data_IF_000572456428
#
_entry.id   IF_000572456428
#
_cell.length_a   1.000
_cell.length_b   1.000
_cell.length_c   1.000
_cell.angle_alpha   90.00
_cell.angle_beta   90.00
_cell.angle_gamma   90.00
#
_symmetry.space_group_name_H-M   'P 1'
#
loop_
_entity.id
_entity.type
_entity.pdbx_description
1 polymer ?
#
# COMPACT_ATOMS: atom_id res chain seq x y z
N UNK A 1 7.43 -1.84 17.99
CA UNK A 1 7.56 -2.35 17.15
C UNK A 1 6.16 -3.40 16.81
N UNK A 2 5.37 -3.18 17.44
CA UNK A 2 3.66 -3.40 17.26
C UNK A 2 3.37 -3.02 16.02
N UNK A 3 3.74 -1.19 16.29
CA UNK A 3 2.94 -0.28 15.04
C UNK A 3 3.40 -0.70 13.70
N UNK A 4 4.58 -1.20 13.41
CA UNK A 4 5.14 -1.45 12.36
C UNK A 4 4.60 -2.50 11.79
N UNK A 5 4.39 -3.86 12.45
CA UNK A 5 3.69 -5.18 12.13
C UNK A 5 2.66 -5.20 11.49
N UNK A 6 1.58 -4.67 11.94
CA UNK A 6 -0.05 -3.73 11.86
C UNK A 6 0.37 -3.05 10.41
N UNK A 7 1.26 -2.14 10.49
CA UNK A 7 1.14 -0.97 8.94
C UNK A 7 2.02 -2.64 7.88
N UNK A 8 3.03 -3.39 8.04
CA UNK A 8 3.17 -4.31 7.74
C UNK A 8 1.86 -5.04 6.92
N UNK A 9 1.34 -5.60 7.47
CA UNK A 9 0.12 -6.15 7.31
C UNK A 9 -0.68 -5.82 6.37
N UNK A 10 -0.78 -4.08 6.98
CA UNK A 10 -1.79 -3.18 6.15
C UNK A 10 -1.46 -3.15 4.55
N UNK A 11 -0.33 -2.97 4.68
CA UNK A 11 0.68 -2.42 3.24
C UNK A 11 0.79 -3.77 2.50
N UNK A 12 0.13 -5.08 3.16
CA UNK A 12 0.95 -6.71 2.19
C UNK A 12 -0.29 -6.38 1.57
N UNK A 13 -1.58 -6.48 2.59
CA UNK A 13 -3.35 -6.82 2.01
C UNK A 13 -3.14 -5.35 1.00
N UNK A 14 -2.84 -4.25 0.98
CA UNK A 14 -3.28 -3.36 0.22
C UNK A 14 -2.71 -3.31 -1.17
N UNK A 15 -1.07 -4.31 -0.87
CA UNK A 15 -0.53 -4.60 -2.41
C UNK A 15 -1.61 -5.89 -2.91
N UNK A 16 -2.02 -7.00 -2.24
CA UNK A 16 -2.58 -8.01 -2.43
C UNK A 16 -3.99 -7.25 -3.53
N UNK A 17 -5.11 -6.79 -2.71
CA UNK A 17 -5.87 -5.90 -3.53
C UNK A 17 -5.95 -5.15 -4.30
N UNK A 18 -4.68 -4.58 -4.85
CA UNK A 18 -4.01 -4.01 -6.21
C UNK A 18 -3.95 -5.34 -7.03
N UNK A 19 -3.55 -5.72 -6.34
CA UNK A 19 -2.49 -7.01 -7.59
C UNK A 19 -3.90 -8.01 -7.70
N UNK A 20 -5.23 -7.69 -7.43
CA UNK A 20 -6.03 -8.41 -7.89
C UNK A 20 -6.85 -8.06 -8.64
N UNK A 21 -6.98 -6.42 -8.07
CA UNK A 21 -7.59 -5.61 -9.02
C UNK A 21 -6.76 -5.05 -10.41
N UNK A 22 -5.75 -5.21 -10.59
CA UNK A 22 -4.95 -5.12 -11.95
C UNK A 22 -5.30 -6.52 -12.73
N UNK A 23 -5.49 -7.74 -11.67
CA UNK A 23 -5.55 -8.67 -12.52
C UNK A 23 -7.39 -9.29 -13.15
N UNK A 24 -7.97 -8.17 -12.48
CA UNK A 24 -9.64 -8.25 -12.69
C UNK A 24 -9.88 -7.26 -14.06
N UNK A 25 -8.95 -6.30 -14.00
CA UNK A 25 -8.84 -4.86 -15.18
C UNK A 25 -8.20 -5.17 -16.00
N UNK A 26 -8.28 -5.37 -17.36
CA UNK A 26 -7.94 -4.99 -18.14
C UNK A 26 -6.97 -3.96 -18.58
N UNK A 27 -7.38 -2.93 -17.59
CA UNK A 27 -6.73 -1.52 -18.04
C UNK A 27 -6.46 -0.87 -16.72
N UNK A 28 -4.65 -0.97 -16.41
CA UNK A 28 -4.06 -0.07 -15.18
C UNK A 28 -4.53 1.43 -15.18
N UNK A 29 -4.89 1.99 -16.24
CA UNK A 29 -5.58 3.15 -15.88
C UNK A 29 -6.97 3.20 -15.56
N UNK A 30 -7.16 1.92 -15.36
CA UNK A 30 -9.17 2.15 -14.96
C UNK A 30 -8.75 3.09 -13.41
N UNK A 31 -9.92 3.64 -13.35
CA UNK A 31 -10.10 4.90 -12.43
C UNK A 31 -9.81 4.24 -10.67
N UNK A 32 -10.33 2.89 -10.64
CA UNK A 32 -10.73 2.40 -9.33
C UNK A 32 -8.76 1.44 -9.32
N UNK A 33 -8.29 1.30 -10.26
CA UNK A 33 -6.65 0.87 -9.75
C UNK A 33 -5.73 1.76 -9.47
N UNK A 34 -6.18 3.12 -10.18
CA UNK A 34 -5.23 4.05 -9.96
C UNK A 34 -5.75 4.80 -8.57
N UNK A 35 -6.88 4.95 -7.98
CA UNK A 35 -7.76 5.24 -6.63
C UNK A 35 -6.70 4.22 -5.81
N UNK A 36 -6.72 3.10 -5.72
CA UNK A 36 -6.05 1.98 -5.34
C UNK A 36 -4.78 2.02 -5.08
N UNK A 37 -4.05 2.30 -5.80
CA UNK A 37 -2.61 2.56 -6.14
C UNK A 37 -2.02 3.59 -5.33
N UNK A 38 -3.09 4.95 -5.51
CA UNK A 38 -2.57 6.06 -4.77
C UNK A 38 -2.61 5.83 -2.97
N UNK A 39 -4.31 4.99 -2.81
CA UNK A 39 -4.07 4.53 -1.25
C UNK A 39 -3.05 4.11 -1.05
N UNK A 40 -2.61 3.07 -1.95
CA UNK A 40 -1.37 2.30 -0.93
C UNK A 40 0.20 2.85 -1.00
N UNK A 41 0.13 3.75 -1.90
CA UNK A 41 1.29 4.97 -2.02
C UNK A 41 1.57 5.74 -0.40
N UNK A 42 0.34 6.14 -0.13
CA UNK A 42 -0.12 6.79 1.00
C UNK A 42 0.09 6.16 2.43
N UNK A 43 -0.04 4.49 2.51
CA UNK A 43 0.29 3.95 3.79
C UNK A 43 2.00 4.12 3.48
N UNK A 44 2.32 3.63 2.01
CA UNK A 44 4.11 3.07 2.14
C UNK A 44 4.63 4.71 2.28
N UNK A 45 4.50 5.51 2.87
CA UNK A 45 4.87 6.77 3.15
C UNK A 45 5.16 7.26 4.41
N UNK A 46 3.87 6.91 4.48
CA UNK A 46 3.50 6.86 6.32
C UNK A 46 4.39 5.61 6.94
N UNK A 47 4.35 4.73 6.48
CA UNK A 47 5.28 3.30 6.90
C UNK A 47 7.01 3.66 6.63
N UNK A 48 7.16 4.29 5.31
CA UNK A 48 8.35 5.08 5.74
C UNK A 48 8.68 6.13 6.33
N UNK A 49 7.98 6.64 6.98
CA UNK A 49 8.06 8.14 7.68
C UNK A 49 8.59 7.33 9.69
N UNK A 50 7.69 6.34 9.57
CA UNK A 50 8.20 5.54 10.74
C UNK A 50 9.23 4.79 11.00
N UNK A 51 9.61 4.42 10.07
CA UNK A 51 10.64 3.68 9.55
C UNK A 51 12.05 4.34 9.74
N UNK A 52 12.00 5.58 9.24
CA UNK A 52 13.29 6.75 9.39
C UNK A 52 13.38 7.15 10.78
N UNK A 53 12.52 7.60 11.54
CA UNK A 53 12.49 7.40 12.73
C UNK A 53 12.25 6.60 13.70
N UNK A 54 12.75 5.36 13.55
CA UNK A 54 13.18 4.14 14.13
C UNK A 54 14.90 3.97 13.55
N UNK A 55 15.22 4.28 12.89
CA UNK A 55 16.60 4.46 12.43
C UNK A 55 17.13 5.66 12.51
N UNK A 56 17.11 6.63 12.75
CA UNK A 56 17.89 7.41 13.51
C UNK A 56 17.64 7.28 14.68
#
# INVERSE_FOLDING_TARGET
>A
MVKIDEMDKRVCEMRQNLQKLISEKTNLLDPEVIIASQKLDVVLNEYHAILRKILE
#
